data_IF_397449500942
#
_entry.id   IF_397449500942
#
_cell.length_a   1.000
_cell.length_b   1.000
_cell.length_c   1.000
_cell.angle_alpha   90.00
_cell.angle_beta   90.00
_cell.angle_gamma   90.00
#
_symmetry.space_group_name_H-M   'P 1'
#
loop_
_entity.id
_entity.type
_entity.pdbx_description
1 polymer ?
#
# COMPACT_ATOMS: atom_id res chain seq x y z
N UNK A 1 -3.48 -24.38 10.42
CA UNK A 1 -2.96 -22.95 10.28
C UNK A 1 -3.32 -21.98 9.69
N UNK A 2 -3.36 -20.57 9.33
CA UNK A 2 -4.00 -19.70 8.92
C UNK A 2 -3.41 -18.82 8.53
N UNK A 3 -2.55 -18.57 7.07
CA UNK A 3 -1.46 -17.59 6.81
C UNK A 3 -1.37 -16.56 7.66
N UNK A 4 -2.12 -15.54 7.87
CA UNK A 4 -2.30 -14.46 8.92
C UNK A 4 -2.04 -14.77 10.48
N UNK A 5 -1.76 -16.21 11.09
CA UNK A 5 -1.70 -16.25 11.88
C UNK A 5 0.41 -16.65 11.99
N UNK A 6 0.38 -17.18 11.00
CA UNK A 6 1.95 -17.11 10.76
C UNK A 6 3.01 -16.29 10.82
N UNK A 7 2.05 -15.24 10.02
CA UNK A 7 2.98 -13.43 9.60
C UNK A 7 2.77 -13.19 10.72
N UNK A 8 1.97 -12.39 11.81
CA UNK A 8 1.75 -12.44 12.54
C UNK A 8 2.62 -12.78 13.74
N UNK A 9 2.55 -14.32 13.83
CA UNK A 9 3.87 -14.79 14.90
C UNK A 9 5.32 -14.40 14.65
N UNK A 10 5.59 -14.35 13.13
CA UNK A 10 6.87 -13.79 12.80
C UNK A 10 7.54 -12.38 13.26
N UNK A 11 6.65 -11.47 12.73
CA UNK A 11 6.37 -9.86 13.06
C UNK A 11 6.73 -9.60 14.12
N UNK A 12 6.18 -10.42 15.50
CA UNK A 12 5.86 -10.34 16.80
C UNK A 12 7.75 -11.33 17.17
N UNK A 13 8.08 -12.33 16.64
CA UNK A 13 9.38 -12.67 16.97
C UNK A 13 10.43 -11.93 16.40
N UNK A 14 10.85 -10.84 15.26
CA UNK A 14 10.84 -9.81 14.96
C UNK A 14 11.27 -8.48 15.55
N UNK A 15 10.37 -8.21 16.28
CA UNK A 15 9.91 -7.00 17.13
C UNK A 15 9.01 -6.02 16.14
N UNK A 16 8.33 -5.96 15.06
CA UNK A 16 7.49 -5.39 14.77
C UNK A 16 6.12 -5.59 15.08
N UNK A 17 5.77 -4.36 15.58
CA UNK A 17 4.43 -4.17 15.90
C UNK A 17 3.53 -3.91 15.13
N UNK A 18 2.03 -4.08 15.65
CA UNK A 18 0.80 -3.37 14.70
C UNK A 18 0.22 -5.27 14.25
N UNK A 19 -1.24 -4.65 13.59
CA UNK A 19 -2.15 -5.73 13.42
C UNK A 19 -1.58 -5.69 11.46
N UNK A 20 -0.87 -6.89 11.86
CA UNK A 20 -0.03 -7.07 10.23
C UNK A 20 -0.31 -8.79 10.00
N UNK A 21 -0.74 -8.88 8.97
CA UNK A 21 -1.19 -10.36 8.50
C UNK A 21 -1.61 -9.99 6.23
N UNK A 22 -1.99 -10.44 5.92
CA UNK A 22 -1.81 -11.40 4.68
C UNK A 22 -2.15 -10.02 3.81
N UNK A 23 -3.41 -8.99 4.00
CA UNK A 23 -3.57 -7.65 3.44
C UNK A 23 -2.73 -6.92 3.60
N UNK A 24 -1.80 -6.95 4.93
CA UNK A 24 -1.04 -5.53 5.55
C UNK A 24 0.22 -5.83 4.82
N UNK A 25 0.45 -6.81 3.90
CA UNK A 25 1.85 -7.40 3.18
C UNK A 25 1.60 -6.96 1.70
N UNK A 26 -0.19 -7.39 1.43
CA UNK A 26 -0.65 -6.54 0.24
C UNK A 26 -0.40 -5.36 -0.31
N UNK A 27 -0.95 -4.71 0.63
CA UNK A 27 -0.60 -3.13 0.75
C UNK A 27 0.41 -2.63 0.76
N UNK A 28 1.84 -3.02 1.12
CA UNK A 28 2.87 -3.08 1.14
C UNK A 28 3.59 -3.56 0.09
N UNK A 29 3.41 -4.47 -0.51
CA UNK A 29 3.70 -4.73 -2.17
C UNK A 29 3.36 -3.80 -2.96
N UNK A 30 2.36 -3.52 -2.81
CA UNK A 30 1.65 -2.31 -4.03
C UNK A 30 2.44 -0.94 -3.77
N UNK A 31 2.47 -0.62 -2.63
CA UNK A 31 3.42 0.43 -2.28
C UNK A 31 4.63 0.98 -2.57
N UNK A 32 5.32 -0.19 -2.33
CA UNK A 32 6.76 -0.45 -2.79
C UNK A 32 6.22 -0.66 -4.77
N UNK A 33 5.56 -1.06 -5.40
CA UNK A 33 5.52 -0.86 -6.64
C UNK A 33 5.35 0.56 -6.96
N UNK A 34 4.75 1.39 -5.96
CA UNK A 34 4.74 2.62 -6.91
C UNK A 34 5.79 3.50 -6.16
N UNK A 35 6.70 3.30 -5.11
CA UNK A 35 7.68 3.76 -4.67
C UNK A 35 9.08 3.04 -5.93
N UNK A 36 8.92 2.08 -6.58
CA UNK A 36 9.64 1.62 -7.73
C UNK A 36 9.15 2.49 -8.92
N UNK A 37 8.32 3.30 -8.89
CA UNK A 37 7.97 4.37 -10.59
C UNK A 37 6.76 3.28 -11.24
N UNK A 38 6.32 2.21 -10.78
CA UNK A 38 4.93 1.72 -11.65
C UNK A 38 3.96 2.53 -11.65
N UNK A 39 3.30 2.72 -12.93
CA UNK A 39 2.09 3.37 -13.25
C UNK A 39 0.93 3.02 -12.16
N UNK A 40 0.26 3.74 -11.88
CA UNK A 40 -1.01 3.22 -10.67
C UNK A 40 -1.97 2.57 -11.08
N UNK A 41 -2.13 2.80 -12.77
CA UNK A 41 -3.04 1.99 -13.27
C UNK A 41 -2.82 0.42 -13.34
N UNK A 42 -1.54 0.01 -13.96
CA UNK A 42 -0.91 -1.18 -13.53
C UNK A 42 -0.87 -1.61 -12.23
N UNK A 43 -0.64 -1.12 -11.20
CA UNK A 43 -0.65 -1.39 -9.99
C UNK A 43 -1.79 -1.67 -9.45
N UNK A 44 -3.10 -1.45 -9.84
CA UNK A 44 -4.74 -1.54 -9.91
C UNK A 44 -5.04 -2.58 -10.38
N UNK A 45 -4.69 -2.92 -11.53
CA UNK A 45 -4.60 -4.27 -12.25
C UNK A 45 -3.84 -5.23 -11.54
N UNK A 46 -2.76 -5.26 -11.22
CA UNK A 46 -1.66 -6.23 -10.18
C UNK A 46 -2.90 -6.76 -9.20
N UNK A 47 -3.56 -5.77 -8.54
CA UNK A 47 -3.88 -5.91 -7.31
C UNK A 47 -5.43 -6.54 -7.43
N UNK A 48 -5.62 -6.49 -8.57
CA UNK A 48 -7.03 -6.73 -9.63
C UNK A 48 -8.34 -5.68 -8.54
N UNK A 49 -8.06 -4.64 -8.69
CA UNK A 49 -9.27 -3.14 -7.77
C UNK A 49 -9.92 -3.35 -9.49
N UNK A 50 -10.97 -3.03 -8.81
CA UNK A 50 -12.15 -2.41 -10.00
C UNK A 50 -11.85 -0.91 -10.58
N UNK A 51 -11.25 0.05 -9.68
CA UNK A 51 -10.84 1.13 -9.96
C UNK A 51 -9.20 1.55 -9.13
N UNK A 52 -8.44 2.48 -10.19
CA UNK A 52 -7.00 3.23 -9.62
C UNK A 52 -7.54 3.59 -8.27
N UNK A 53 -9.04 4.41 -7.90
CA UNK A 53 -8.85 5.30 -6.77
C UNK A 53 -9.77 4.35 -5.29
N UNK A 54 -9.86 2.62 -5.71
CA UNK A 54 -9.56 2.00 -4.61
C UNK A 54 -7.79 1.32 -4.69
N UNK A 55 -7.39 1.46 -5.27
CA UNK A 55 -5.60 1.22 -5.35
C UNK A 55 -4.71 2.45 -4.55
N UNK A 56 -5.51 3.75 -4.34
CA UNK A 56 -4.66 4.69 -4.11
C UNK A 56 -5.15 4.75 -2.66
N UNK A 57 -6.52 4.32 -2.03
CA UNK A 57 -6.52 4.48 -0.66
C UNK A 57 -6.00 3.74 0.13
N UNK A 58 -5.71 2.05 -1.11
CA UNK A 58 -5.29 0.86 -0.44
C UNK A 58 -4.37 0.81 0.25
N UNK A 59 -3.16 1.76 -1.11
CA UNK A 59 -1.35 1.43 -0.64
C UNK A 59 -1.42 3.04 -0.24
N UNK A 60 -2.60 4.09 0.19
CA UNK A 60 -2.66 5.18 1.24
C UNK A 60 -1.30 6.33 0.72
N UNK A 61 -2.19 6.27 -0.80
CA UNK A 61 -2.30 7.09 -1.24
C UNK A 61 -3.35 8.29 -0.56
N UNK A 62 -2.74 9.45 -0.01
CA UNK A 62 -3.84 10.64 0.95
C UNK A 62 -3.88 11.57 -0.25
N UNK A 63 -4.53 12.65 0.01
CA UNK A 63 -4.82 13.73 -0.71
C UNK A 63 -3.63 15.04 -0.60
N UNK A 64 -2.89 14.75 0.72
CA UNK A 64 -1.62 15.58 0.88
C UNK A 64 -0.89 15.40 0.17
N UNK A 65 -0.49 14.34 -0.90
CA UNK A 65 0.53 14.48 -1.74
C UNK A 65 0.17 15.06 -3.12
N UNK A 66 -1.19 15.24 -3.52
CA UNK A 66 -1.81 16.27 -4.36
C UNK A 66 -1.63 17.87 -3.92
N UNK A 67 -2.36 18.22 -2.76
CA UNK A 67 -1.64 19.30 -2.17
C UNK A 67 -0.32 19.94 -2.27
N UNK A 68 0.49 18.53 -2.49
CA UNK A 68 1.81 19.28 -1.76
C UNK A 68 2.41 19.64 -3.53
N UNK A 69 1.94 18.85 -4.57
CA UNK A 69 2.32 19.36 -5.85
C UNK A 69 1.52 20.39 -6.16
N UNK A 70 0.19 20.81 -5.74
CA UNK A 70 -0.26 21.98 -6.19
C UNK A 70 0.46 23.01 -5.28
N UNK A 71 0.97 23.13 -4.14
CA UNK A 71 2.11 23.98 -3.36
C UNK A 71 3.53 23.77 -4.11
N UNK A 72 4.12 22.82 -4.82
CA UNK A 72 5.04 23.16 -5.85
C UNK A 72 4.94 23.77 -7.36
N UNK A 73 3.36 23.87 -7.73
CA UNK A 73 3.26 24.65 -8.59
C UNK A 73 2.55 26.04 -8.42
N UNK A 74 2.38 26.47 -7.62
CA UNK A 74 2.43 27.86 -6.53
C UNK A 74 0.89 27.96 -7.36
N UNK A 75 0.34 27.24 -7.01
CA UNK A 75 -1.43 26.84 -7.09
C UNK A 75 -2.19 27.16 -6.09
#
# INVERSE_FOLDING_TARGET
>A
VRAWQLIRAWCNQVGVKGRLGTHTLRKSAGYHMRMAGVPIEMIAEVLGHRSVSITKRYIGITNDEVTKVLKNFNL
#
